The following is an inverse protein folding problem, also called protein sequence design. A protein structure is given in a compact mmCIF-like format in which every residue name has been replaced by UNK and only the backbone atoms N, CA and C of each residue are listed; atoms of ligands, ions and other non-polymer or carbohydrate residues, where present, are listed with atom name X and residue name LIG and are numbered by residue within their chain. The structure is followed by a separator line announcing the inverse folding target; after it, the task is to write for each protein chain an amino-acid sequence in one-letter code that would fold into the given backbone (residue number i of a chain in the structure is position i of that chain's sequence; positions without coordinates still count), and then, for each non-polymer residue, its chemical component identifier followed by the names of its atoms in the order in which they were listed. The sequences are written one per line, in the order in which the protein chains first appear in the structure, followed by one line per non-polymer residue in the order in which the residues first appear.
data_IF_724157375489
#
_entry.id   IF_724157375489
#
_cell.length_a   1.000
_cell.length_b   1.000
_cell.length_c   1.000
_cell.angle_alpha   90.00
_cell.angle_beta   90.00
_cell.angle_gamma   90.00
#
_symmetry.space_group_name_H-M   'P 1'
#
loop_
_entity.id
_entity.type
_entity.pdbx_description
1 polymer ?
#
# COMPACT_ATOMS: atom_id res chain seq x y z
N UNK A 1 -0.74 12.70 24.43
CA UNK A 1 -1.49 12.63 22.78
C UNK A 1 0.00 11.82 22.05
N UNK A 2 -0.56 10.35 21.86
CA UNK A 2 0.08 9.98 20.83
C UNK A 2 0.26 10.46 19.57
N UNK A 3 1.75 11.07 19.26
CA UNK A 3 2.11 11.28 17.99
C UNK A 3 1.97 9.84 16.89
N UNK A 4 1.21 9.95 15.72
CA UNK A 4 0.76 9.15 14.50
C UNK A 4 2.53 9.08 14.77
N UNK A 5 2.75 7.48 15.38
CA UNK A 5 3.80 6.88 14.44
C UNK A 5 3.48 6.62 13.43
N UNK A 6 4.19 6.99 12.22
CA UNK A 6 4.14 6.50 11.11
C UNK A 6 4.78 5.17 10.58
N UNK A 7 5.21 4.42 12.38
CA UNK A 7 5.89 3.35 12.10
C UNK A 7 5.35 2.06 11.88
N UNK A 8 3.69 2.08 11.31
CA UNK A 8 3.25 0.60 11.05
C UNK A 8 2.51 0.25 10.06
N UNK A 9 3.78 0.35 8.90
CA UNK A 9 4.00 0.29 7.56
C UNK A 9 4.10 -1.09 6.60
N UNK A 10 3.93 -2.04 7.39
CA UNK A 10 4.46 -3.45 7.48
C UNK A 10 3.28 -4.46 8.02
N UNK A 11 2.01 -4.08 7.31
CA UNK A 11 0.86 -5.26 6.50
C UNK A 11 0.17 -4.91 5.64
N UNK A 12 -0.40 -6.40 4.66
CA UNK A 12 -1.66 -6.07 3.38
C UNK A 12 -2.42 -5.05 4.16
N UNK A 13 -2.71 -4.43 3.09
CA UNK A 13 -3.82 -3.33 3.15
C UNK A 13 -5.26 -3.93 3.48
N UNK A 14 -5.82 -3.98 4.22
CA UNK A 14 -7.62 -4.42 5.30
C UNK A 14 -8.11 -3.73 3.34
N UNK A 15 -9.34 -4.80 3.25
CA UNK A 15 -10.86 -4.98 2.47
C UNK A 15 -11.19 -3.12 2.81
N UNK A 16 -11.50 -3.20 4.16
CA UNK A 16 -12.29 -2.24 5.44
C UNK A 16 -11.04 -0.65 4.54
N UNK A 17 -10.14 -0.66 4.90
CA UNK A 17 -8.78 0.46 4.39
C UNK A 17 -9.60 1.20 2.96
N UNK A 18 -9.33 0.50 1.97
CA UNK A 18 -9.74 0.80 0.77
C UNK A 18 -10.94 1.08 0.68
N UNK A 19 -12.05 0.60 0.93
CA UNK A 19 -13.37 0.94 1.47
C UNK A 19 -13.34 2.63 2.06
N UNK A 20 -12.31 2.73 3.29
CA UNK A 20 -12.55 4.12 3.97
C UNK A 20 -11.62 4.72 3.33
N UNK A 21 -11.19 4.74 2.19
CA UNK A 21 -11.09 6.32 1.19
C UNK A 21 -12.52 6.77 0.69
N UNK A 22 -13.27 5.64 0.16
CA UNK A 22 -14.43 5.74 -0.18
C UNK A 22 -15.57 6.71 0.79
N UNK A 23 -15.19 6.62 2.25
CA UNK A 23 -15.70 7.06 3.40
C UNK A 23 -15.19 8.24 3.58
N UNK A 24 -13.83 9.27 3.41
CA UNK A 24 -13.15 10.20 3.20
C UNK A 24 -14.02 11.04 2.14
N UNK A 25 -14.07 10.68 0.91
CA UNK A 25 -14.92 10.59 -0.11
C UNK A 25 -16.08 11.31 0.50
N UNK A 26 -17.44 10.40 0.91
CA UNK A 26 -18.96 10.78 1.31
C UNK A 26 -18.75 11.65 2.34
N UNK A 27 -17.50 11.89 3.69
CA UNK A 27 -17.59 13.02 4.21
C UNK A 27 -17.15 13.75 4.39
N UNK A 28 -16.17 13.81 3.15
CA UNK A 28 -15.84 15.56 2.70
C UNK A 28 -16.88 16.27 1.85
N UNK A 29 -17.45 15.43 0.97
CA UNK A 29 -18.87 15.98 0.23
C UNK A 29 -20.23 16.21 1.08
N UNK A 30 -20.14 15.91 2.60
CA UNK A 30 -21.24 15.75 3.42
C UNK A 30 -20.89 17.03 4.36
N UNK A 31 -19.63 17.73 4.14
CA UNK A 31 -18.91 18.12 5.31
C UNK A 31 -19.31 19.26 5.90
N UNK A 32 -20.24 20.19 4.69
CA UNK A 32 -20.84 21.30 4.78
C UNK A 32 -22.30 21.84 5.36
N UNK A 33 -22.59 20.25 5.58
CA UNK A 33 -24.04 20.27 6.23
C UNK A 33 -24.14 20.49 7.48
N UNK A 34 -25.28 20.74 8.13
CA UNK A 34 -25.57 20.58 9.72
C UNK A 34 -25.33 19.19 10.15
N UNK A 35 -25.07 19.28 11.35
CA UNK A 35 -24.96 17.92 11.89
C UNK A 35 -26.39 17.43 11.73
N UNK A 36 -27.49 17.37 12.09
CA UNK A 36 -28.62 17.02 11.95
C UNK A 36 -28.77 16.37 10.62
N UNK A 37 -28.48 17.52 9.65
CA UNK A 37 -28.38 17.31 7.83
C UNK A 37 -27.35 15.63 7.92
N UNK A 38 -26.38 16.08 8.11
CA UNK A 38 -25.27 15.04 8.04
C UNK A 38 -25.58 13.62 8.53
N UNK A 39 -26.19 13.68 9.67
CA UNK A 39 -26.76 12.33 10.69
C UNK A 39 -27.60 11.50 9.87
N UNK A 40 -28.65 12.24 9.11
CA UNK A 40 -29.93 11.88 7.87
C UNK A 40 -29.01 10.94 6.63
N UNK A 41 -27.71 11.16 6.47
CA UNK A 41 -27.78 10.90 5.07
C UNK A 41 -26.72 10.29 5.02
N UNK A 42 -25.33 10.41 6.38
CA UNK A 42 -24.22 9.66 6.05
C UNK A 42 -24.54 8.11 5.75
N UNK A 43 -25.36 7.56 6.76
CA UNK A 43 -25.34 5.66 6.70
C UNK A 43 -25.78 5.16 5.27
N UNK A 44 -26.51 6.52 4.44
CA UNK A 44 -27.19 6.10 3.48
C UNK A 44 -26.46 5.98 2.30
N UNK A 45 -24.91 6.58 2.25
CA UNK A 45 -23.60 6.77 1.18
C UNK A 45 -23.25 5.23 1.30
N UNK A 46 -22.84 5.34 -0.48
CA UNK A 46 -22.49 3.76 -0.93
C UNK A 46 -21.37 3.13 -0.30
N UNK A 47 -20.43 3.95 0.50
CA UNK A 47 -18.89 4.16 0.18
C UNK A 47 -18.85 3.18 1.85
N UNK A 48 -19.98 4.09 2.92
CA UNK A 48 -19.93 4.21 3.84
C UNK A 48 -20.30 2.42 4.62
N UNK A 49 -21.72 2.27 3.48
CA UNK A 49 -22.34 1.17 3.84
C UNK A 49 -21.24 0.23 3.04
N UNK A 50 -20.58 0.16 2.50
CA UNK A 50 -19.21 -1.51 2.14
C UNK A 50 -18.24 -1.41 3.22
N UNK A 51 -18.05 -0.15 3.75
CA UNK A 51 -17.08 0.09 5.11
C UNK A 51 -17.69 -0.40 6.12
N UNK A 52 -18.50 -0.46 6.36
CA UNK A 52 -19.41 -0.95 7.68
C UNK A 52 -19.28 -2.33 7.45
N UNK A 53 -19.35 -2.97 6.54
CA UNK A 53 -19.95 -4.47 5.96
C UNK A 53 -18.49 -5.36 6.32
N UNK A 54 -16.78 -4.87 6.18
CA UNK A 54 -15.72 -5.27 6.43
C UNK A 54 -15.31 -4.89 7.70
N UNK A 55 -15.41 -3.59 8.14
CA UNK A 55 -14.80 -2.71 9.35
C UNK A 55 -14.53 -4.02 10.65
N UNK A 56 -13.82 -4.07 11.13
CA UNK A 56 -13.76 -4.73 12.51
C UNK A 56 -13.17 -4.17 13.63
N UNK A 57 -12.36 -5.31 14.68
CA UNK A 57 -12.49 -4.22 15.87
C UNK A 57 -11.17 -3.35 16.12
N UNK A 58 -10.55 -2.98 14.94
CA UNK A 58 -9.56 -2.34 14.82
C UNK A 58 -10.07 -1.02 14.34
N UNK A 59 -11.06 -0.69 14.18
CA UNK A 59 -11.72 0.65 14.28
C UNK A 59 -12.75 1.01 15.47
N UNK A 60 -11.85 1.42 16.13
CA UNK A 60 -12.36 1.96 17.96
C UNK A 60 -13.88 2.80 17.86
N UNK A 61 -13.65 3.62 16.87
CA UNK A 61 -14.59 4.70 16.78
C UNK A 61 -15.82 4.45 16.22
N UNK A 62 -16.03 3.33 15.59
CA UNK A 62 -17.12 2.66 15.21
C UNK A 62 -17.36 1.16 15.61
N UNK A 63 -16.43 0.45 16.18
CA UNK A 63 -16.86 -0.53 17.21
C UNK A 63 -17.61 -0.44 18.50
N UNK A 64 -18.32 -1.52 18.58
CA UNK A 64 -18.91 -2.47 18.57
C UNK A 64 -20.52 -2.15 17.61
N UNK A 65 -20.43 -1.50 16.40
CA UNK A 65 -21.40 -1.34 15.63
C UNK A 65 -22.23 -2.35 15.12
N UNK A 66 -21.18 -3.70 14.98
CA UNK A 66 -21.00 -4.58 14.49
C UNK A 66 -21.64 -5.48 15.54
N UNK A 67 -22.18 -5.71 16.08
CA UNK A 67 -22.47 -7.28 17.08
C UNK A 67 -23.01 -8.46 16.08
N UNK A 68 -22.27 -9.17 17.06
CA UNK A 68 -22.37 -11.17 16.58
C UNK A 68 -24.05 -11.14 15.75
N UNK A 69 -25.11 -10.57 16.68
CA UNK A 69 -26.41 -10.84 16.39
C UNK A 69 -27.05 -9.71 15.13
N UNK A 70 -26.38 -8.90 14.65
CA UNK A 70 -27.02 -8.38 13.68
C UNK A 70 -28.21 -6.45 14.11
N UNK A 71 -28.36 -6.99 15.35
CA UNK A 71 -29.51 -5.87 15.93
C UNK A 71 -28.91 -5.20 15.93
N UNK A 72 -29.32 -3.68 15.23
CA UNK A 72 -28.49 -2.57 15.55
C UNK A 72 -29.11 -1.57 16.72
N UNK A 73 -28.38 -1.79 17.75
CA UNK A 73 -28.85 -0.54 19.12
C UNK A 73 -29.05 1.09 18.74
N UNK A 74 -29.93 1.34 18.89
CA UNK A 74 -30.18 3.06 18.74
C UNK A 74 -29.33 3.53 18.94
N UNK A 75 -28.81 2.93 20.11
CA UNK A 75 -27.64 4.03 20.76
C UNK A 75 -26.37 4.24 19.85
N UNK A 76 -26.04 2.95 19.37
CA UNK A 76 -25.19 2.41 18.53
C UNK A 76 -24.95 3.14 17.31
N UNK A 77 -26.42 3.64 16.93
CA UNK A 77 -26.57 4.19 15.75
C UNK A 77 -25.69 5.17 15.75
N UNK A 78 -26.93 6.11 16.68
CA UNK A 78 -26.12 7.63 17.47
C UNK A 78 -24.75 7.36 17.26
N UNK A 79 -24.06 6.99 18.14
CA UNK A 79 -22.58 7.20 18.29
C UNK A 79 -22.30 6.89 17.08
N UNK A 80 -22.22 5.99 16.19
CA UNK A 80 -21.93 5.77 15.06
C UNK A 80 -21.66 6.88 14.04
N UNK A 81 -23.06 7.52 13.99
CA UNK A 81 -23.30 9.03 12.83
C UNK A 81 -22.68 9.95 14.01
N UNK A 82 -22.28 9.70 14.90
CA UNK A 82 -21.34 10.91 16.26
C UNK A 82 -19.87 11.07 15.23
N UNK A 83 -19.25 9.86 15.54
CA UNK A 83 -18.30 9.30 15.04
C UNK A 83 -17.90 10.05 13.51
N UNK A 84 -19.12 9.37 12.22
CA UNK A 84 -18.38 9.97 11.27
C UNK A 84 -18.92 11.65 11.04
N UNK A 85 -19.34 12.20 11.70
CA UNK A 85 -19.59 13.57 11.87
C UNK A 85 -18.50 14.48 12.41
N UNK A 86 -17.67 14.18 13.44
CA UNK A 86 -16.28 14.50 13.95
C UNK A 86 -15.52 13.90 13.06
N UNK A 87 -15.41 12.94 12.23
CA UNK A 87 -14.39 12.82 11.19
C UNK A 87 -14.92 13.91 10.16
N UNK A 88 -15.88 14.26 9.59
CA UNK A 88 -15.84 15.10 8.44
C UNK A 88 -15.45 16.34 9.15
N UNK A 89 -16.14 16.77 9.93
CA UNK A 89 -15.49 18.48 10.69
C UNK A 89 -13.62 18.35 10.71
N UNK A 90 -12.87 16.70 11.13
CA UNK A 90 -11.24 17.07 10.76
C UNK A 90 -10.93 16.83 9.43
N UNK A 91 -11.73 16.39 8.50
CA UNK A 91 -11.85 16.33 6.86
C UNK A 91 -11.86 17.67 6.89
N UNK A 92 -13.06 18.81 6.94
CA UNK A 92 -13.13 20.13 6.82
C UNK A 92 -11.90 21.23 7.46
N UNK A 93 -11.26 20.79 8.70
CA UNK A 93 -10.80 21.44 9.50
C UNK A 93 -9.15 21.08 8.85
N UNK A 94 -8.66 19.94 8.06
CA UNK A 94 -7.14 19.22 7.93
C UNK A 94 -7.42 19.66 6.31
N UNK A 95 -7.97 19.37 5.45
CA UNK A 95 -8.05 18.88 4.17
C UNK A 95 -8.20 20.68 3.84
N UNK A 96 -6.88 20.62 2.83
CA UNK A 96 -6.64 22.21 2.62
C UNK A 96 -7.05 22.37 1.06
N UNK A 97 -7.70 21.87 0.43
CA UNK A 97 -8.72 22.22 -0.73
C UNK A 97 -9.63 22.13 -0.76
N UNK A 98 -10.10 22.63 -2.48
CA UNK A 98 -11.96 23.56 -2.43
C UNK A 98 -12.54 22.30 -3.19
N UNK A 99 -13.46 22.75 -3.55
CA UNK A 99 -14.59 21.24 -4.20
C UNK A 99 -15.02 20.43 -3.97
N UNK A 100 -15.50 19.49 -4.68
CA UNK A 100 -16.04 18.16 -4.30
C UNK A 100 -14.79 17.09 -4.34
N UNK A 101 -15.10 15.85 -3.71
CA UNK A 101 -14.46 14.32 -3.93
C UNK A 101 -14.64 13.37 -4.10
N UNK A 102 -14.07 12.47 -5.36
CA UNK A 102 -14.82 11.46 -6.05
C UNK A 102 -13.41 10.54 -5.90
N UNK A 103 -13.90 9.48 -6.38
CA UNK A 103 -12.81 8.29 -6.66
C UNK A 103 -11.66 8.28 -7.87
N UNK A 104 -10.95 7.81 -7.41
CA UNK A 104 -9.49 8.04 -8.66
C UNK A 104 -8.78 7.04 -8.80
N UNK A 105 -8.76 5.77 -8.14
CA UNK A 105 -7.85 4.62 -7.54
C UNK A 105 -8.11 3.62 -8.97
N UNK A 106 -9.32 3.86 -9.68
CA UNK A 106 -10.10 2.76 -10.70
C UNK A 106 -9.71 3.21 -12.24
N UNK A 107 -9.23 4.27 -12.52
CA UNK A 107 -9.14 4.73 -13.31
C UNK A 107 -8.24 4.21 -14.62
N UNK A 108 -7.30 3.09 -14.11
CA UNK A 108 -6.35 2.46 -14.71
C UNK A 108 -5.68 3.48 -15.73
N UNK A 109 -5.08 4.35 -15.78
CA UNK A 109 -3.91 5.23 -16.23
C UNK A 109 -2.68 4.72 -16.64
N UNK A 110 -2.73 4.66 -18.53
CA UNK A 110 -1.56 4.64 -18.55
C UNK A 110 -0.03 4.92 -18.37
N UNK A 111 0.84 4.29 -18.30
CA UNK A 111 2.52 4.10 -17.46
C UNK A 111 2.91 4.23 -18.33
N UNK A 112 4.78 5.12 -18.23
CA UNK A 112 5.72 5.20 -19.01
C UNK A 112 6.06 4.40 -19.66
N UNK A 113 6.85 4.58 -20.84
CA UNK A 113 7.55 3.16 -21.50
C UNK A 113 8.12 2.83 -20.90
N UNK A 114 8.97 3.29 -20.19
CA UNK A 114 10.17 2.65 -19.17
C UNK A 114 9.39 1.91 -18.62
N UNK A 115 8.26 2.51 -17.82
CA UNK A 115 7.33 1.34 -16.82
C UNK A 115 6.98 -0.07 -17.38
N UNK A 116 6.68 0.40 -18.43
CA UNK A 116 5.85 -1.00 -19.22
C UNK A 116 7.05 -1.48 -19.49
N UNK A 117 8.23 -1.52 -19.94
CA UNK A 117 9.34 -2.38 -20.24
C UNK A 117 9.84 -3.30 -19.29
N UNK A 118 9.98 -2.49 -18.43
CA UNK A 118 10.46 -2.91 -16.84
C UNK A 118 9.13 -4.52 -16.08
N UNK A 119 8.52 -3.51 -16.04
CA UNK A 119 6.85 -4.55 -15.23
C UNK A 119 5.90 -5.33 -16.58
N UNK A 120 6.04 -4.52 -17.86
CA UNK A 120 5.28 -5.75 -18.75
C UNK A 120 3.95 -4.79 -18.22
N UNK A 121 3.88 -3.82 -17.75
CA UNK A 121 2.50 -3.74 -17.71
C UNK A 121 2.26 -2.56 -18.23
N UNK A 122 1.30 -1.93 -19.34
CA UNK A 122 0.90 -0.87 -20.13
C UNK A 122 -0.12 0.30 -19.55
N UNK A 123 -0.43 0.02 -18.65
CA UNK A 123 -2.37 0.17 -17.32
C UNK A 123 -1.91 -0.09 -15.83
N UNK A 124 -2.21 0.59 -15.12
CA UNK A 124 -2.29 0.38 -13.79
C UNK A 124 -2.87 1.16 -12.77
N UNK A 125 -3.10 0.53 -11.37
CA UNK A 125 -4.18 1.69 -10.63
C UNK A 125 -3.14 2.56 -10.13
N UNK A 126 -4.05 4.08 -10.39
CA UNK A 126 -3.45 5.40 -10.06
C UNK A 126 -2.60 5.25 -8.42
N UNK A 127 -1.45 6.43 -9.21
CA UNK A 127 -0.99 6.56 -7.24
C UNK A 127 -2.22 7.91 -6.41
N UNK A 128 -2.87 7.94 -7.07
CA UNK A 128 -4.69 9.16 -6.53
C UNK A 128 -5.52 7.68 -6.19
N UNK A 129 -5.51 7.83 -5.10
CA UNK A 129 -7.17 6.84 -4.61
C UNK A 129 -7.88 7.68 -4.66
N UNK A 130 -8.12 8.93 -4.61
CA UNK A 130 -9.40 9.52 -4.16
C UNK A 130 -8.74 11.10 -4.97
N UNK A 131 -9.62 11.92 -5.53
CA UNK A 131 -9.69 13.58 -6.13
C UNK A 131 -10.21 14.09 -5.23
N UNK A 132 -9.88 15.55 -4.68
CA UNK A 132 -10.21 15.98 -3.86
C UNK A 132 -10.11 17.75 -4.47
N UNK A 133 -10.98 18.20 -5.73
CA UNK A 133 -11.27 19.01 -6.47
C UNK A 133 -9.87 18.99 -7.40
N UNK A 134 -8.71 19.70 -7.01
CA UNK A 134 -7.58 19.74 -8.56
C UNK A 134 -6.61 18.65 -7.44
N UNK A 135 -6.64 18.35 -6.43
CA UNK A 135 -5.85 17.31 -5.60
C UNK A 135 -5.70 15.77 -5.94
N UNK A 136 -5.04 15.25 -6.41
CA UNK A 136 -5.06 13.85 -6.72
C UNK A 136 -4.05 13.59 -5.22
N UNK A 137 -4.92 12.79 -4.48
CA UNK A 137 -4.60 12.65 -3.12
C UNK A 137 -4.24 11.06 -3.17
N UNK A 138 -2.98 10.74 -2.89
CA UNK A 138 -2.86 9.19 -2.28
C UNK A 138 -2.89 9.33 -0.62
N UNK A 139 -3.91 8.42 -0.26
CA UNK A 139 -4.52 8.06 0.74
C UNK A 139 -3.88 6.51 1.88
N UNK A 140 -3.26 6.89 3.28
CA UNK A 140 -2.71 6.31 3.23
C UNK A 140 -3.35 5.77 5.22
N UNK A 141 -4.00 4.45 5.33
CA UNK A 141 -4.16 3.96 6.61
C UNK A 141 -3.43 3.49 7.28
N UNK A 142 -2.92 3.06 8.78
CA UNK A 142 -2.28 3.16 9.70
C UNK A 142 -1.46 2.01 9.05
N UNK A 143 -1.98 1.02 8.60
CA UNK A 143 -1.16 -0.45 7.94
C UNK A 143 -0.90 -0.45 6.35
N UNK A 144 -1.04 0.86 5.38
CA UNK A 144 -0.70 1.16 4.12
C UNK A 144 0.48 0.80 3.88
N UNK A 145 0.92 0.71 2.38
CA UNK A 145 2.35 0.68 1.51
C UNK A 145 2.58 1.57 1.30
N UNK A 146 3.39 2.29 0.99
CA UNK A 146 3.73 3.30 0.03
C UNK A 146 4.11 2.70 -1.16
N UNK A 147 4.41 1.19 -1.54
CA UNK A 147 4.64 0.54 -2.95
C UNK A 147 4.50 -0.73 -3.09
N UNK A 148 4.50 -1.93 -3.97
CA UNK A 148 3.80 -3.02 -4.14
C UNK A 148 5.13 -3.94 -3.63
N UNK A 149 5.54 -4.56 -3.15
CA UNK A 149 6.55 -5.51 -2.80
C UNK A 149 6.96 -6.58 -4.01
N UNK A 150 6.11 -6.73 -5.69
CA UNK A 150 6.36 -7.08 -6.63
C UNK A 150 7.87 -6.73 -6.59
N UNK A 151 8.19 -7.99 -7.25
CA UNK A 151 9.50 -7.52 -7.63
C UNK A 151 10.38 -6.59 -8.85
N UNK A 152 9.22 -6.66 -9.72
CA UNK A 152 9.09 -5.66 -11.20
C UNK A 152 9.03 -4.23 -10.75
N UNK A 153 7.83 -4.04 -10.26
CA UNK A 153 7.84 -2.66 -9.43
C UNK A 153 8.65 -2.32 -8.35
N UNK A 154 9.48 -3.21 -7.61
CA UNK A 154 10.32 -2.46 -6.95
C UNK A 154 11.66 -2.22 -7.93
N UNK A 155 11.88 -3.31 -8.65
CA UNK A 155 13.18 -2.78 -9.96
C UNK A 155 13.25 -1.26 -10.09
N UNK A 156 11.53 -1.53 -11.17
CA UNK A 156 11.76 -0.28 -12.00
C UNK A 156 11.71 1.26 -10.86
N UNK A 157 10.98 1.06 -9.76
CA UNK A 157 11.24 1.81 -8.65
C UNK A 157 12.34 2.27 -8.17
N UNK A 158 13.62 1.72 -7.74
CA UNK A 158 14.55 1.39 -7.63
C UNK A 158 15.46 2.41 -9.05
N UNK A 159 15.01 2.04 -10.07
CA UNK A 159 16.06 2.01 -11.49
C UNK A 159 15.82 3.74 -11.62
N UNK A 160 14.28 3.99 -11.51
CA UNK A 160 13.43 5.31 -11.28
C UNK A 160 14.16 6.19 -10.11
N UNK A 161 14.20 5.83 -8.98
CA UNK A 161 14.68 6.84 -8.13
C UNK A 161 16.42 6.67 -8.07
N UNK A 162 17.05 6.06 -9.06
CA UNK A 162 18.93 5.84 -9.32
C UNK A 162 19.09 7.19 -10.37
N UNK A 163 18.43 7.24 -11.18
CA UNK A 163 18.03 7.84 -12.81
C UNK A 163 17.81 9.58 -11.81
N UNK A 164 16.59 9.66 -11.08
CA UNK A 164 17.06 10.90 -10.55
C UNK A 164 17.52 11.13 -9.84
N UNK A 165 18.26 10.47 -9.14
CA UNK A 165 19.12 10.57 -7.84
C UNK A 165 20.62 11.33 -8.29
N UNK A 166 20.71 10.48 -9.78
CA UNK A 166 22.28 10.89 -10.50
C UNK A 166 23.10 10.01 -10.07
N UNK A 167 22.77 9.03 -9.05
CA UNK A 167 23.83 7.89 -7.99
C UNK A 167 23.87 6.69 -9.26
N UNK A 168 25.35 6.76 -9.21
CA UNK A 168 25.90 5.48 -10.19
C UNK A 168 26.75 4.92 -9.49
N UNK A 169 27.47 3.62 -10.16
CA UNK A 169 28.72 2.56 -9.80
C UNK A 169 28.32 2.09 -8.50
N UNK A 170 28.74 1.54 -7.61
CA UNK A 170 28.50 0.74 -6.54
C UNK A 170 27.22 0.52 -5.89
N UNK A 171 27.21 1.55 -5.22
CA UNK A 171 25.46 1.55 -4.93
C UNK A 171 24.41 1.02 -5.71
N UNK A 172 24.53 1.53 -7.24
CA UNK A 172 23.30 1.29 -8.30
C UNK A 172 23.48 -0.33 -8.29
N UNK A 173 24.88 -0.94 -8.45
CA UNK A 173 24.72 -2.22 -8.77
C UNK A 173 24.52 -3.17 -7.33
N UNK A 174 24.68 -2.79 -6.44
CA UNK A 174 24.31 -3.39 -4.65
C UNK A 174 22.64 -3.11 -5.01
N UNK A 175 21.86 -2.38 -5.04
CA UNK A 175 20.58 -2.06 -5.06
C UNK A 175 19.93 -3.27 -6.19
N UNK A 176 20.24 -2.93 -7.12
CA UNK A 176 19.72 -4.09 -8.15
C UNK A 176 20.29 -5.26 -8.33
N UNK A 177 21.47 -5.76 -7.34
CA UNK A 177 21.34 -6.90 -6.71
C UNK A 177 20.48 -7.83 -6.13
N UNK A 178 20.09 -6.98 -4.93
CA UNK A 178 19.28 -6.90 -3.81
C UNK A 178 18.11 -6.45 -4.32
N UNK A 179 17.33 -6.55 -5.45
CA UNK A 179 15.91 -6.63 -5.66
C UNK A 179 15.86 -7.97 -6.78
N UNK A 180 17.07 -8.17 -7.67
CA UNK A 180 17.41 -9.29 -8.46
C UNK A 180 16.96 -10.40 -7.59
N UNK A 181 17.11 -10.34 -6.27
CA UNK A 181 16.84 -11.65 -5.22
C UNK A 181 15.71 -11.87 -4.49
N UNK A 182 15.16 -10.68 -4.73
CA UNK A 182 13.27 -10.71 -4.68
C UNK A 182 12.80 -12.05 -5.29
N UNK A 183 12.39 -12.84 -4.66
CA UNK A 183 11.81 -14.65 -5.49
C UNK A 183 10.34 -14.07 -6.17
N UNK A 184 10.08 -14.06 -7.23
CA UNK A 184 8.74 -14.02 -7.98
C UNK A 184 8.05 -15.21 -7.55
N UNK A 185 6.86 -15.46 -6.12
CA UNK A 185 6.34 -16.62 -6.04
C UNK A 185 6.82 -17.87 -5.73
N UNK A 186 7.05 -18.29 -5.01
CA UNK A 186 7.49 -19.54 -4.73
C UNK A 186 6.20 -20.67 -5.10
N UNK A 187 5.70 -21.45 -6.06
CA UNK A 187 4.99 -21.83 -5.94
C UNK A 187 4.72 -23.28 -5.16
N UNK A 188 3.98 -23.36 -4.47
CA UNK A 188 3.87 -25.09 -3.42
C UNK A 188 3.19 -25.99 -4.28
N UNK A 189 3.25 -27.56 -4.05
CA UNK A 189 2.68 -28.79 -4.70
C UNK A 189 1.72 -29.25 -3.75
N UNK A 190 0.26 -28.77 -3.94
CA UNK A 190 -0.71 -30.10 -3.15
C UNK A 190 -1.01 -28.75 -2.23
N UNK A 191 -2.60 -29.46 -2.21
CA UNK A 191 -3.62 -28.19 -1.50
C UNK A 191 -3.29 -28.20 0.07
N UNK A 192 -1.97 -28.89 0.77
CA UNK A 192 -2.37 -28.97 2.47
C UNK A 192 -0.66 -27.99 3.08
N UNK A 193 -0.28 -27.78 1.47
CA UNK A 193 1.41 -26.87 1.88
C UNK A 193 0.89 -25.31 1.25
N UNK A 194 0.42 -24.38 2.26
CA UNK A 194 0.64 -23.02 2.18
C UNK A 194 2.20 -22.12 2.86
N UNK A 195 2.49 -21.79 2.83
CA UNK A 195 4.02 -21.32 3.41
C UNK A 195 4.76 -21.09 4.04
N UNK A 196 3.67 -21.14 5.31
CA UNK A 196 3.86 -20.95 6.66
C UNK A 196 3.77 -22.81 7.30
N UNK A 197 3.08 -23.43 6.30
CA UNK A 197 2.90 -25.25 6.90
C UNK A 197 4.02 -25.53 6.29
N UNK A 198 4.38 -25.13 5.25
CA UNK A 198 5.73 -25.73 4.41
C UNK A 198 7.14 -25.37 5.49
N UNK A 199 7.25 -23.94 5.91
CA UNK A 199 8.34 -23.56 6.98
C UNK A 199 8.32 -24.55 8.22
N UNK A 200 7.53 -24.93 8.80
CA UNK A 200 6.77 -25.86 9.84
C UNK A 200 7.12 -27.60 9.59
N UNK A 201 7.07 -27.82 8.27
CA UNK A 201 7.18 -29.41 7.74
C UNK A 201 8.84 -29.50 8.11
N UNK A 202 9.06 -31.11 8.69
CA UNK A 202 10.15 -31.67 8.57
C UNK A 202 11.22 -31.51 7.09
N UNK A 203 12.12 -31.74 6.99
CA UNK A 203 12.74 -31.29 5.83
C UNK A 203 12.74 -32.54 4.96
N UNK A 204 12.92 -33.52 5.84
CA UNK A 204 13.18 -35.37 5.42
C UNK A 204 11.70 -35.58 4.96
N UNK A 205 10.28 -35.06 6.04
CA UNK A 205 9.17 -35.73 5.15
C UNK A 205 8.78 -35.44 4.12
N UNK A 206 9.16 -34.08 3.97
CA UNK A 206 9.18 -33.10 2.36
C UNK A 206 9.62 -34.05 1.09
N UNK A 207 11.11 -33.87 1.45
CA UNK A 207 11.65 -34.85 0.50
C UNK A 207 10.85 -36.08 0.16
N UNK A 208 10.29 -36.79 1.11
CA UNK A 208 9.72 -38.26 0.81
C UNK A 208 8.09 -38.02 0.41
N UNK A 209 7.71 -37.04 0.63
CA UNK A 209 6.65 -36.80 -0.05
C UNK A 209 6.97 -36.57 -1.57
N UNK A 210 8.14 -35.64 -2.01
CA UNK A 210 8.13 -34.64 -3.29
C UNK A 210 8.70 -36.47 -4.06
N UNK A 211 9.18 -37.27 -3.35
CA UNK A 211 9.90 -38.84 -4.31
C UNK A 211 8.21 -39.41 -4.43
N UNK A 212 7.35 -39.25 -3.35
CA UNK A 212 5.71 -40.25 -3.94
C UNK A 212 5.61 -39.72 -5.19
N UNK A 213 4.93 -37.88 -5.29
CA UNK A 213 4.98 -37.29 -5.72
C UNK A 213 5.55 -37.46 -7.42
N UNK A 214 6.50 -37.21 -7.71
CA UNK A 214 7.60 -37.99 -9.36
C UNK A 214 7.01 -39.71 -9.41
N UNK A 215 6.56 -40.49 -8.33
CA UNK A 215 6.31 -41.41 -9.11
C UNK A 215 4.91 -41.03 -9.32
N UNK A 216 4.33 -40.09 -8.80
CA UNK A 216 3.29 -40.81 -8.90
C UNK A 216 3.06 -39.35 -10.45
N UNK A 217 4.06 -38.82 -11.01
CA UNK A 217 4.06 -38.01 -11.79
C UNK A 217 3.03 -36.51 -11.80
N UNK A 218 3.02 -36.15 -10.49
CA UNK A 218 2.72 -34.99 -10.12
C UNK A 218 3.43 -33.72 -10.09
N UNK A 219 4.66 -34.18 -10.07
CA UNK A 219 5.52 -33.12 -10.47
C UNK A 219 6.71 -34.39 -11.23
N UNK A 220 7.42 -32.93 -12.28
CA UNK A 220 8.05 -33.40 -13.25
C UNK A 220 9.51 -33.92 -12.74
N UNK A 221 10.03 -33.07 -11.96
CA UNK A 221 11.58 -32.95 -11.33
C UNK A 221 11.86 -32.94 -9.64
N UNK A 222 12.72 -33.06 -9.13
CA UNK A 222 12.72 -33.12 -7.54
C UNK A 222 12.43 -31.44 -7.43
N UNK A 223 13.19 -31.03 -8.27
CA UNK A 223 12.99 -29.44 -8.26
C UNK A 223 12.21 -28.51 -8.02
N UNK A 224 10.78 -29.01 -8.65
CA UNK A 224 9.70 -28.88 -8.51
C UNK A 224 8.65 -29.25 -7.27
N UNK A 225 9.85 -29.97 -6.08
CA UNK A 225 8.80 -30.53 -5.05
C UNK A 225 8.81 -29.53 -3.71
N UNK A 226 8.38 -29.62 -2.89
CA UNK A 226 8.07 -29.07 -1.55
C UNK A 226 9.29 -28.80 -0.96
N UNK A 227 10.17 -29.37 -1.09
CA UNK A 227 11.58 -29.65 -0.75
C UNK A 227 12.17 -28.09 -1.07
N UNK A 228 12.58 -28.17 -1.99
CA UNK A 228 13.18 -26.96 -3.05
C UNK A 228 11.93 -25.69 -2.59
N UNK A 229 10.63 -25.94 -3.45
CA UNK A 229 10.17 -24.57 -2.52
C UNK A 229 10.71 -24.03 -0.70
N UNK A 230 10.24 -25.30 0.16
CA UNK A 230 10.99 -24.90 1.54
C UNK A 230 12.11 -23.87 1.48
N UNK A 231 13.40 -24.64 0.70
CA UNK A 231 14.91 -24.17 0.49
C UNK A 231 14.86 -23.07 0.48
N UNK A 232 14.17 -22.54 -0.81
CA UNK A 232 14.05 -21.12 -1.32
C UNK A 232 13.66 -20.10 -0.45
N UNK A 233 12.22 -20.88 0.68
CA UNK A 233 12.14 -19.73 2.05
C UNK A 233 12.47 -19.60 2.51
N UNK A 234 13.53 -20.26 3.08
CA UNK A 234 14.51 -20.09 4.39
C UNK A 234 15.69 -19.41 3.62
N UNK A 235 16.05 -19.59 2.54
CA UNK A 235 16.56 -19.09 1.72
C UNK A 235 16.68 -17.11 2.12
N UNK A 236 15.27 -17.21 1.55
CA UNK A 236 14.62 -16.21 1.47
C UNK A 236 14.95 -15.38 2.90
N UNK A 237 14.58 -15.98 4.14
CA UNK A 237 14.47 -15.13 5.42
C UNK A 237 15.91 -15.22 6.07
N UNK A 238 16.75 -15.65 5.68
CA UNK A 238 18.08 -15.24 5.75
C UNK A 238 18.68 -14.21 5.07
N UNK A 239 17.91 -13.78 3.73
CA UNK A 239 18.49 -12.83 2.57
C UNK A 239 17.82 -11.78 3.43
N UNK A 240 16.61 -11.67 3.81
CA UNK A 240 15.62 -10.87 3.81
C UNK A 240 16.29 -9.93 5.13
N UNK A 241 16.98 -9.90 5.83
CA UNK A 241 18.15 -9.07 6.53
C UNK A 241 18.75 -8.06 6.02
N UNK A 242 19.69 -9.00 4.86
CA UNK A 242 20.43 -8.18 4.23
C UNK A 242 20.10 -7.17 3.45
N UNK A 243 18.92 -7.65 2.64
CA UNK A 243 18.50 -6.81 1.55
C UNK A 243 17.68 -5.58 2.53
N UNK A 244 17.12 -5.77 3.21
CA UNK A 244 16.63 -4.68 4.02
C UNK A 244 17.66 -3.60 4.99
N UNK A 245 18.49 -4.42 5.46
CA UNK A 245 19.70 -3.57 5.86
C UNK A 245 20.43 -3.02 4.43
N UNK A 246 20.36 -3.76 3.63
CA UNK A 246 20.71 -2.34 1.78
C UNK A 246 20.16 -1.47 1.60
N UNK A 247 18.92 -1.84 1.64
CA UNK A 247 17.85 -0.36 0.91
C UNK A 247 17.83 0.48 2.48
N UNK A 248 18.22 0.26 3.07
CA UNK A 248 18.37 1.26 4.52
C UNK A 248 19.16 1.91 4.41
N UNK A 249 20.79 1.31 4.36
CA UNK A 249 22.15 2.14 4.21
C UNK A 249 21.71 3.06 2.94
N UNK A 250 21.01 2.54 1.74
CA UNK A 250 20.88 3.20 0.85
C UNK A 250 19.98 4.59 0.73
N UNK A 251 19.15 4.35 1.73
CA UNK A 251 17.68 5.46 1.84
C UNK A 251 18.35 6.48 2.81
N UNK A 252 19.78 5.85 3.35
CA UNK A 252 20.84 7.04 4.18
C UNK A 252 21.84 7.71 3.20
N UNK A 253 21.36 7.72 1.62
CA UNK A 253 21.86 8.50 0.61
C UNK A 253 20.84 9.65 0.29
N UNK A 254 20.93 10.73 0.84
CA UNK A 254 20.01 11.80 0.53
C UNK A 254 19.06 11.53 -0.81
N UNK A 255 19.77 11.60 -1.55
CA UNK A 255 19.49 11.95 -3.06
C UNK A 255 18.70 10.28 -3.79
N UNK A 256 19.34 9.02 -3.28
CA UNK A 256 18.52 7.96 -3.26
C UNK A 256 17.45 7.90 -2.55
N UNK A 257 17.25 8.33 -1.25
CA UNK A 257 16.09 8.12 -0.41
C UNK A 257 14.95 9.19 -0.68
N UNK A 258 15.41 10.44 -1.06
CA UNK A 258 14.10 11.07 -1.64
C UNK A 258 13.69 10.87 -3.26
N UNK A 259 14.83 10.39 -3.81
CA UNK A 259 13.94 9.94 -4.98
C UNK A 259 12.86 8.83 -5.23
N UNK A 260 13.56 7.94 -4.35
CA UNK A 260 12.54 6.66 -4.35
C UNK A 260 11.45 6.85 -3.43
N UNK A 261 11.18 8.01 -2.25
CA UNK A 261 10.32 8.42 -1.45
C UNK A 261 9.13 8.98 -2.73
N UNK A 262 9.97 10.11 -3.31
CA UNK A 262 8.95 10.69 -4.47
C UNK A 262 8.16 9.80 -5.60
N UNK A 263 9.44 8.80 -6.01
CA UNK A 263 8.50 7.70 -7.02
C UNK A 263 7.51 7.21 -6.27
N UNK A 264 7.44 6.51 -4.65
CA UNK A 264 6.68 5.84 -4.11
C UNK A 264 5.39 6.25 -3.88
N UNK A 265 5.68 7.46 -3.73
CA UNK A 265 4.43 8.45 -3.10
C UNK A 265 3.63 9.07 -4.32
N UNK A 266 4.19 9.07 -5.29
CA UNK A 266 3.61 10.30 -6.20
C UNK A 266 3.51 9.30 -7.69
N UNK A 267 4.44 8.16 -7.97
CA UNK A 267 4.17 8.28 -9.59
C UNK A 267 5.03 8.87 -10.36
N UNK A 268 6.10 9.40 -10.39
CA UNK A 268 6.65 10.54 -11.01
C UNK A 268 7.42 10.25 -12.30
N UNK A 269 7.95 9.00 -12.20
CA UNK A 269 8.39 8.19 -13.40
C UNK A 269 6.85 7.37 -13.84
N UNK A 270 6.40 6.35 -12.83
CA UNK A 270 5.77 5.19 -13.69
C UNK A 270 4.35 6.59 -14.05
N UNK A 271 3.80 7.08 -13.92
CA UNK A 271 2.29 8.12 -14.46
C UNK A 271 3.11 9.08 -15.36
N UNK A 272 4.26 9.79 -14.80
CA UNK A 272 4.65 10.99 -14.81
C UNK A 272 5.26 11.16 -16.23
N UNK A 273 6.38 9.75 -16.48
CA UNK A 273 7.45 9.70 -17.28
C UNK A 273 8.30 10.57 -17.37
N UNK A 274 8.63 11.20 -15.63
CA UNK A 274 9.41 12.55 -16.18
C UNK A 274 10.97 12.29 -15.65
N UNK A 275 11.15 11.17 -15.13
CA UNK A 275 12.44 10.68 -15.30
C UNK A 275 13.21 10.14 -16.31
N UNK A 276 12.56 9.39 -17.53
CA UNK A 276 13.11 9.42 -18.34
C UNK A 276 12.67 9.85 -20.03
N UNK A 277 12.03 11.04 -19.51
CA UNK A 277 11.49 11.91 -20.66
C UNK A 277 10.46 10.93 -21.87
N UNK A 278 9.33 10.26 -21.06
CA UNK A 278 8.53 9.58 -21.69
C UNK A 278 7.23 9.40 -21.28
N UNK A 279 6.55 10.03 -21.36
CA UNK A 279 4.97 10.29 -20.73
C UNK A 279 4.56 9.08 -21.02
N UNK A 280 4.10 8.97 -19.49
CA UNK A 280 2.71 8.26 -19.23
C UNK A 280 1.07 9.06 -19.06
N UNK A 281 0.70 8.63 -18.34
CA UNK A 281 -0.96 9.44 -17.90
C UNK A 281 -1.16 9.92 -16.97
N UNK A 282 -0.78 11.19 -16.66
CA UNK A 282 0.06 12.08 -15.27
C UNK A 282 -1.49 11.84 -14.40
N UNK A 283 -2.57 12.15 -14.79
CA UNK A 283 -3.88 11.73 -14.08
C UNK A 283 -3.97 10.95 -13.01
N UNK A 284 -3.05 9.87 -13.21
CA UNK A 284 -2.97 8.66 -12.27
C UNK A 284 -1.27 9.12 -11.34
N UNK A 285 -1.03 10.40 -11.43
CA UNK A 285 0.18 10.61 -10.50
C UNK A 285 -0.65 11.26 -9.08
N UNK A 286 0.01 11.06 -7.89
CA UNK A 286 -0.27 11.65 -7.16
C UNK A 286 0.47 13.11 -6.43
N UNK A 287 -0.31 14.25 -6.16
CA UNK A 287 0.67 15.27 -5.28
C UNK A 287 0.11 15.75 -4.06
N UNK A 288 -0.84 14.94 -3.65
CA UNK A 288 -0.74 14.54 -1.82
C UNK A 288 -1.08 13.58 -1.64
N UNK A 289 -0.60 13.67 -0.22
CA UNK A 289 -0.56 12.96 0.88
C UNK A 289 -1.62 12.57 1.82
N UNK A 290 -2.62 11.97 1.81
CA UNK A 290 -4.03 12.27 3.57
C UNK A 290 -3.37 10.60 4.02
N UNK A 291 -3.26 10.88 5.37
CA UNK A 291 -2.62 9.83 6.10
C UNK A 291 -4.06 10.49 7.21
N UNK A 292 -4.22 8.88 7.92
CA UNK A 292 -5.53 8.58 8.72
C UNK A 292 -5.17 7.76 10.10
N UNK A 293 -5.41 7.06 10.98
CA UNK A 293 -5.67 7.03 11.81
C UNK A 293 -7.01 6.26 12.34
N UNK A 294 -7.00 4.77 12.53
CA UNK A 294 -8.13 4.16 12.91
C UNK A 294 -9.43 4.52 13.90
N UNK A 295 -8.69 4.96 14.93
CA UNK A 295 -9.85 6.24 15.42
C UNK A 295 -10.36 7.12 15.37
N UNK A 296 -10.29 7.34 14.10
CA UNK A 296 -11.04 8.57 13.14
C UNK A 296 -10.76 9.43 13.80
N UNK A 297 -9.96 10.18 13.87
CA UNK A 297 -9.38 11.56 15.16
C UNK A 297 -8.64 12.09 14.55
N UNK A 298 -7.75 11.12 13.95
CA UNK A 298 -6.25 11.95 13.48
C UNK A 298 -6.31 11.57 11.78
N UNK A 299 -5.94 12.81 11.26
CA UNK A 299 -5.40 13.02 9.82
C UNK A 299 -5.06 14.31 10.08
N UNK A 300 -3.66 13.54 8.75
CA UNK A 300 -2.74 14.90 8.21
C UNK A 300 -3.07 14.63 6.51
N UNK A 301 -2.97 16.29 5.68
CA UNK A 301 -3.36 16.64 4.64
C UNK A 301 -1.66 17.41 4.03
N UNK A 302 -1.09 16.67 3.66
CA UNK A 302 0.32 16.84 2.74
C UNK A 302 0.48 17.35 1.32
N UNK A 303 0.59 18.44 0.96
CA UNK A 303 0.69 18.87 -0.73
C UNK A 303 2.24 18.52 -0.70
N UNK A 304 2.89 17.72 -1.91
CA UNK A 304 4.33 17.17 -1.40
C UNK A 304 4.78 17.52 -2.24
N UNK A 305 6.72 17.89 -2.04
CA UNK A 305 7.67 18.06 -3.40
C UNK A 305 8.57 17.15 -3.25
N UNK A 306 9.49 17.26 -4.55
CA UNK A 306 10.58 16.00 -4.32
C UNK A 306 11.09 16.56 -3.46
N UNK A 307 11.63 17.63 -3.18
CA UNK A 307 12.49 17.75 -1.49
C UNK A 307 12.07 18.34 -0.48
N UNK A 308 11.05 18.44 -0.59
CA UNK A 308 9.93 18.94 0.57
C UNK A 308 10.08 18.31 2.08
N UNK A 309 9.88 18.58 3.03
CA UNK A 309 9.85 18.68 4.56
C UNK A 309 9.64 17.22 4.32
N UNK A 310 7.92 17.00 3.75
CA UNK A 310 7.29 15.54 4.36
C UNK A 310 8.08 14.61 3.19
N UNK A 311 8.65 14.93 2.06
CA UNK A 311 8.94 14.09 1.34
C UNK A 311 10.53 13.58 2.30
N UNK A 312 10.77 14.62 2.55
CA UNK A 312 12.86 13.84 3.53
C UNK A 312 12.43 13.44 4.69
N UNK A 313 10.80 13.67 5.69
CA UNK A 313 10.55 12.71 6.44
C UNK A 313 10.34 11.16 5.62
N UNK A 314 9.14 11.78 4.61
CA UNK A 314 9.06 9.95 4.31
C UNK A 314 10.29 9.04 4.08
N UNK A 315 11.36 9.82 3.38
CA UNK A 315 12.56 8.89 2.58
C UNK A 315 13.40 8.80 4.61
N UNK A 316 13.48 8.97 5.28
CA UNK A 316 14.12 8.92 6.54
C UNK A 316 13.31 7.57 7.08
N UNK A 317 11.70 7.36 7.19
CA UNK A 317 11.27 6.57 7.71
C UNK A 317 10.89 5.23 6.90
N UNK A 318 11.15 5.50 5.67
CA UNK A 318 10.68 4.49 4.77
C UNK A 318 12.20 3.18 5.04
N UNK A 319 11.46 1.91 4.82
CA UNK A 319 11.62 0.82 4.99
C UNK A 319 11.13 -0.23 3.81
N UNK A 320 12.11 -0.61 3.49
CA UNK A 320 12.09 -2.11 2.12
C UNK A 320 12.05 -2.64 2.96
N UNK A 321 10.48 -4.10 3.19
CA UNK A 321 10.82 -5.54 3.68
C UNK A 321 10.40 -6.68 2.60
N UNK A 322 11.34 -7.44 2.27
CA UNK A 322 11.18 -8.96 1.44
C UNK A 322 10.87 -9.99 2.51
#
# INVERSE_FOLDING_TARGET
MESLKEYYLLTEDTTASTYFEGVIVDCWNLRNLSEDQFKKKILLQANVKKFLKVADKQWTAIFPYIRPNQNRDKQATASLKQAFWHFAQLCKQKIKSGGNAGPAGQSYPGVSAFWKEETGKGKDTSKADIVIGKDQVSVKGPKALLMSGEQKESRATVLSALKQSGVQGKLKKELLGYVDQFVTSTRTVGAQYTSDALRKADPKELESGDKSLLQQKKIATMEEGNAAARKILDDQEKLKSTIEAGFQRAFNDKAVGLGFAWESMTGWEKFGGKTFDDPGDDVGRANVMLAWGYPMNVLQYHKIKPTGPYTSKVAKEMKMTA
#
